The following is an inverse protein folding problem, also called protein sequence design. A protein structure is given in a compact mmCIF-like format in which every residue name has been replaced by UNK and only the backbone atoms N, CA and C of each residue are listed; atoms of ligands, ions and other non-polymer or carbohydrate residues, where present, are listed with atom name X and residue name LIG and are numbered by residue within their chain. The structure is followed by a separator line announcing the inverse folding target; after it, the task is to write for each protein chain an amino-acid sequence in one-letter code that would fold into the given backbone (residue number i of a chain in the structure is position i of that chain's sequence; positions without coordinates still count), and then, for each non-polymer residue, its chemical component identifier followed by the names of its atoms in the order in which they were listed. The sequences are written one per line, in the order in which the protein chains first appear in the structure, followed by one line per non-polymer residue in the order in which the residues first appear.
data_IF_997294081198
#
_entry.id   IF_997294081198
#
_cell.length_a   1.000
_cell.length_b   1.000
_cell.length_c   1.000
_cell.angle_alpha   90.00
_cell.angle_beta   90.00
_cell.angle_gamma   90.00
#
_symmetry.space_group_name_H-M   'P 1'
#
loop_
_entity.id
_entity.type
_entity.pdbx_description
1 polymer ?
#
# COMPACT_ATOMS: atom_id res chain seq x y z
N UNK A 1 -18.44 59.38 6.95
CA UNK A 1 -16.94 58.85 8.17
C UNK A 1 -16.02 57.95 7.01
N UNK A 2 -15.25 58.14 6.99
CA UNK A 2 -14.26 57.51 6.01
C UNK A 2 -13.78 55.85 6.66
N UNK A 3 -14.04 55.18 5.93
CA UNK A 3 -13.97 53.42 6.51
C UNK A 3 -12.57 52.84 6.34
N UNK A 4 -12.14 53.46 5.77
CA UNK A 4 -10.54 53.08 5.38
C UNK A 4 -9.53 54.15 6.76
N UNK A 5 -8.66 52.98 7.37
CA UNK A 5 -7.88 53.17 7.94
C UNK A 5 -6.53 52.97 7.96
N UNK A 6 -5.22 53.61 7.85
CA UNK A 6 -4.06 53.26 7.89
C UNK A 6 -3.30 52.68 8.72
N UNK A 7 -2.57 51.55 8.42
CA UNK A 7 -1.75 50.83 9.60
C UNK A 7 -0.65 51.29 9.55
N UNK A 8 0.25 51.08 10.73
CA UNK A 8 1.96 51.29 10.95
C UNK A 8 2.13 50.25 11.81
N UNK A 9 3.33 49.62 10.94
CA UNK A 9 3.52 48.61 12.01
C UNK A 9 5.23 48.65 12.34
N UNK A 10 5.86 49.09 13.52
CA UNK A 10 7.27 49.21 13.35
C UNK A 10 7.22 50.52 12.59
N UNK A 11 7.76 50.11 11.66
CA UNK A 11 8.18 51.56 10.47
C UNK A 11 7.91 51.01 8.98
N UNK A 12 6.69 50.60 8.77
CA UNK A 12 5.90 50.38 7.38
C UNK A 12 4.42 50.63 7.64
N UNK A 13 4.35 51.50 6.56
CA UNK A 13 2.99 52.05 6.95
C UNK A 13 2.15 51.28 5.27
N UNK A 14 1.32 50.79 6.09
CA UNK A 14 0.24 49.90 4.78
C UNK A 14 -1.02 51.03 4.29
N UNK A 15 -1.21 50.66 3.12
CA UNK A 15 -2.31 51.26 2.12
C UNK A 15 -3.48 51.74 3.08
N UNK A 16 -4.25 52.66 3.13
CA UNK A 16 -5.69 52.28 3.60
C UNK A 16 -6.55 51.28 3.35
N UNK A 17 -7.09 50.50 4.39
CA UNK A 17 -7.60 49.08 4.60
C UNK A 17 -9.04 49.72 5.23
N UNK A 18 -10.28 48.74 5.00
CA UNK A 18 -11.40 48.97 5.45
C UNK A 18 -11.30 48.51 6.97
N UNK A 19 -12.49 48.94 7.74
CA UNK A 19 -12.35 48.66 8.89
C UNK A 19 -12.74 47.06 9.85
N UNK A 20 -13.18 46.79 8.35
CA UNK A 20 -13.84 45.29 8.39
C UNK A 20 -12.43 44.55 8.37
N UNK A 21 -11.45 44.94 7.38
CA UNK A 21 -10.57 44.03 7.53
C UNK A 21 -9.36 44.18 8.31
N UNK A 22 -9.22 45.39 9.04
CA UNK A 22 -8.74 45.53 10.51
C UNK A 22 -9.07 44.86 11.56
N UNK A 23 -10.45 44.41 11.85
CA UNK A 23 -10.82 43.36 12.58
C UNK A 23 -10.23 42.54 12.67
N UNK A 24 -10.15 41.66 11.25
CA UNK A 24 -9.65 40.78 11.04
C UNK A 24 -8.06 40.78 11.26
N UNK A 25 -7.32 41.21 10.68
CA UNK A 25 -5.93 41.63 11.26
C UNK A 25 -5.43 41.55 12.68
N UNK A 26 -6.31 42.14 13.52
CA UNK A 26 -6.25 41.70 15.11
C UNK A 26 -6.58 40.60 15.45
N UNK A 27 -7.85 39.93 15.45
CA UNK A 27 -8.34 38.19 15.39
C UNK A 27 -7.27 37.93 14.95
N UNK A 28 -6.49 38.19 13.47
CA UNK A 28 -5.10 36.86 13.39
C UNK A 28 -3.87 37.06 14.02
N UNK A 29 -3.78 37.45 14.89
CA UNK A 29 -2.83 38.42 15.66
C UNK A 29 -1.67 39.54 14.61
N UNK A 30 -2.16 39.79 13.41
CA UNK A 30 -1.62 40.33 12.67
C UNK A 30 -1.03 41.73 13.13
N UNK A 31 -2.07 42.55 13.75
CA UNK A 31 -2.05 44.03 14.68
C UNK A 31 -1.81 43.81 15.93
N UNK A 32 -0.66 44.57 16.46
CA UNK A 32 -0.14 44.50 17.95
C UNK A 32 -1.34 45.67 18.81
N UNK A 33 -1.36 45.75 19.95
CA UNK A 33 -2.25 46.48 20.89
C UNK A 33 -1.35 48.08 20.46
N UNK A 34 0.08 48.15 20.47
CA UNK A 34 1.04 48.77 20.45
C UNK A 34 1.53 49.80 18.73
N UNK A 35 0.52 48.75 17.97
CA UNK A 35 0.46 49.65 16.31
C UNK A 35 -0.26 50.80 16.34
N UNK A 36 0.04 51.47 15.27
CA UNK A 36 -0.45 52.64 15.29
C UNK A 36 -1.26 52.48 13.93
N UNK A 37 -2.53 53.37 14.54
CA UNK A 37 -3.77 53.06 13.10
C UNK A 37 -4.24 54.56 12.99
N UNK A 38 -4.40 55.20 11.59
CA UNK A 38 -4.73 56.70 11.72
C UNK A 38 -5.90 55.94 11.14
N UNK A 39 -7.36 57.23 11.22
CA UNK A 39 -8.49 56.96 10.29
C UNK A 39 -8.72 57.81 9.56
N UNK A 40 -7.79 59.09 9.38
CA UNK A 40 -7.82 60.50 8.93
C UNK A 40 -6.29 60.69 7.66
N UNK A 41 -6.21 59.30 6.93
CA UNK A 41 -5.20 59.89 6.12
C UNK A 41 -3.66 59.65 6.35
N UNK A 42 -3.39 60.00 7.80
CA UNK A 42 -2.31 59.73 8.20
C UNK A 42 -1.59 61.02 9.34
N UNK A 43 -2.52 62.03 9.38
CA UNK A 43 -2.29 63.07 10.54
C UNK A 43 -2.49 62.81 11.80
N UNK A 44 -3.13 61.99 12.40
CA UNK A 44 -3.75 61.54 13.62
C UNK A 44 -3.27 59.95 14.01
N UNK A 45 -2.70 59.64 14.93
CA UNK A 45 -2.17 58.04 14.97
C UNK A 45 -2.36 57.78 16.07
N UNK A 46 -3.35 56.73 16.17
CA UNK A 46 -3.94 56.43 17.61
C UNK A 46 -3.04 55.10 18.36
N UNK A 47 -3.01 54.62 18.94
CA UNK A 47 -2.72 52.69 19.32
C UNK A 47 -3.89 52.51 19.06
N UNK A 48 -3.13 50.97 18.10
CA UNK A 48 -4.15 49.72 18.06
C UNK A 48 -5.40 49.49 19.65
N UNK A 49 -4.73 49.34 20.45
CA UNK A 49 -5.20 48.87 21.65
C UNK A 49 -6.07 50.12 22.24
N UNK A 50 -5.75 51.25 21.73
CA UNK A 50 -6.92 52.27 22.13
C UNK A 50 -8.22 52.67 21.49
N UNK A 51 -8.58 52.08 20.56
CA UNK A 51 -9.37 52.50 19.55
C UNK A 51 -10.27 51.68 19.75
N UNK A 52 -11.91 51.98 19.65
CA UNK A 52 -12.89 51.78 20.69
C UNK A 52 -13.53 51.08 20.07
N UNK A 53 -13.30 51.17 18.19
CA UNK A 53 -13.61 49.94 17.29
C UNK A 53 -13.08 48.79 17.62
N UNK A 54 -11.64 49.03 17.76
CA UNK A 54 -10.83 47.45 17.90
C UNK A 54 -10.36 46.83 19.44
N UNK A 55 -10.49 48.01 20.65
CA UNK A 55 -10.19 47.20 22.10
C UNK A 55 -10.75 45.85 22.27
N UNK A 56 -11.78 45.95 21.51
CA UNK A 56 -12.99 44.75 21.96
C UNK A 56 -12.26 43.29 21.37
N UNK A 57 -11.51 43.16 20.48
CA UNK A 57 -10.93 42.47 19.70
C UNK A 57 -9.63 42.34 19.82
N UNK A 58 -9.02 42.99 20.63
CA UNK A 58 -7.78 43.02 21.90
C UNK A 58 -7.38 41.69 22.41
N UNK A 59 -6.81 40.65 22.87
CA UNK A 59 -6.77 40.02 24.02
C UNK A 59 -6.67 40.59 25.30
N UNK A 60 -7.47 41.31 26.23
CA UNK A 60 -7.18 41.93 27.51
C UNK A 60 -6.29 42.36 28.10
N UNK A 61 -5.71 43.51 27.62
CA UNK A 61 -4.69 43.29 29.19
C UNK A 61 -5.22 44.52 29.79
N UNK A 62 -5.50 43.62 31.29
CA UNK A 62 -6.06 44.16 32.61
C UNK A 62 -5.88 45.74 32.96
N UNK A 63 -6.97 46.33 33.06
CA UNK A 63 -6.62 47.78 33.19
C UNK A 63 -6.51 47.70 34.53
N UNK A 64 -5.50 48.44 35.01
CA UNK A 64 -4.86 49.14 36.36
C UNK A 64 -5.80 49.58 36.49
N UNK A 65 -6.76 49.73 37.71
CA UNK A 65 -8.03 50.55 37.77
C UNK A 65 -7.63 50.09 39.93
N UNK A 66 -7.74 51.90 40.32
CA UNK A 66 -8.19 52.08 41.76
C UNK A 66 -8.40 51.31 42.41
N UNK A 67 -7.82 50.97 44.39
CA UNK A 67 -8.61 50.38 45.03
C UNK A 67 -9.75 50.72 45.45
N UNK A 68 -10.74 49.79 45.38
CA UNK A 68 -12.18 49.47 45.90
C UNK A 68 -11.99 47.76 46.27
N UNK A 69 -12.44 47.50 47.60
CA UNK A 69 -12.21 46.45 47.95
C UNK A 69 -13.49 45.17 46.88
N UNK A 70 -12.43 44.47 46.69
CA UNK A 70 -12.94 43.02 46.00
C UNK A 70 -13.65 42.15 47.16
N UNK A 71 -14.61 42.16 47.33
CA UNK A 71 -15.35 40.68 47.98
C UNK A 71 -14.49 39.33 47.66
N UNK A 72 -14.04 38.64 48.78
CA UNK A 72 -13.56 37.47 48.84
C UNK A 72 -14.18 36.74 48.60
N UNK A 73 -14.89 36.22 46.89
CA UNK A 73 -15.58 34.93 46.29
C UNK A 73 -14.86 34.02 45.81
N UNK A 74 -14.71 32.79 45.82
CA UNK A 74 -14.05 31.74 45.51
C UNK A 74 -12.88 31.38 44.08
N UNK A 75 -11.80 31.61 44.82
CA UNK A 75 -10.55 31.28 43.95
C UNK A 75 -10.59 29.78 43.18
N UNK A 76 -11.98 29.76 42.40
CA UNK A 76 -11.68 28.91 41.14
C UNK A 76 -10.33 28.77 40.36
N UNK A 77 -9.73 28.27 40.15
CA UNK A 77 -8.44 28.34 39.31
C UNK A 77 -9.30 27.87 38.06
N UNK A 78 -9.50 28.82 37.33
CA UNK A 78 -9.63 28.40 35.66
C UNK A 78 -8.44 28.10 35.49
N UNK A 79 -7.96 26.91 35.31
CA UNK A 79 -7.04 26.40 34.28
C UNK A 79 -7.44 26.40 33.15
N UNK A 80 -7.10 27.23 32.17
CA UNK A 80 -7.69 27.13 30.82
C UNK A 80 -6.80 26.29 30.10
N UNK A 81 -6.92 24.75 30.02
CA UNK A 81 -6.73 24.00 29.38
C UNK A 81 -6.86 24.19 27.74
N UNK A 82 -5.58 24.73 27.24
CA UNK A 82 -5.07 24.95 26.00
C UNK A 82 -4.97 23.62 25.31
N UNK A 83 -6.65 22.95 24.85
CA UNK A 83 -6.05 21.69 24.40
C UNK A 83 -4.51 21.95 23.36
N UNK A 84 -3.93 21.26 23.59
CA UNK A 84 -2.58 21.02 22.99
C UNK A 84 -3.05 20.15 22.06
N UNK A 85 -3.13 20.49 20.51
CA UNK A 85 -3.18 19.51 19.70
C UNK A 85 -1.91 18.94 19.58
N UNK A 86 -2.04 17.26 20.21
CA UNK A 86 -0.92 16.81 20.53
C UNK A 86 -0.90 16.02 19.31
N UNK A 87 0.08 16.06 18.67
CA UNK A 87 1.14 15.84 17.42
C UNK A 87 1.11 14.81 17.22
N UNK A 88 0.48 13.78 16.66
CA UNK A 88 0.80 12.28 16.69
C UNK A 88 2.26 12.09 16.80
N UNK A 89 3.24 11.62 17.50
CA UNK A 89 4.64 11.40 16.56
C UNK A 89 4.49 10.08 15.46
N UNK A 90 4.62 10.15 14.40
CA UNK A 90 4.88 9.58 13.21
C UNK A 90 6.45 8.42 13.01
N UNK A 91 7.07 8.78 14.07
CA UNK A 91 7.94 7.75 13.78
C UNK A 91 7.90 6.19 14.75
N UNK A 92 6.90 6.02 15.65
CA UNK A 92 7.01 4.61 16.31
C UNK A 92 6.40 3.99 15.32
N UNK A 93 4.91 4.64 14.36
CA UNK A 93 4.02 3.90 13.10
C UNK A 93 4.62 3.86 12.36
N UNK A 94 5.97 4.38 11.54
CA UNK A 94 6.82 4.18 10.95
C UNK A 94 7.67 2.78 10.51
N UNK A 95 7.76 3.08 12.25
CA UNK A 95 8.71 1.39 12.22
C UNK A 95 7.94 0.64 12.43
N UNK A 96 6.41 0.68 12.54
CA UNK A 96 5.94 -0.61 12.52
C UNK A 96 5.74 -1.40 11.38
N UNK A 97 4.97 0.15 10.35
CA UNK A 97 4.66 -0.52 8.91
C UNK A 97 6.14 -1.25 8.29
N UNK A 98 7.62 -0.58 8.37
CA UNK A 98 8.41 -0.94 8.36
C UNK A 98 8.69 -2.17 8.47
N UNK A 99 8.62 -2.58 9.61
CA UNK A 99 8.61 -3.76 10.27
C UNK A 99 7.82 -4.84 9.11
N UNK A 100 6.40 -4.70 9.36
CA UNK A 100 5.35 -5.45 8.44
C UNK A 100 5.90 -5.37 6.95
N UNK A 101 6.62 -4.74 6.43
CA UNK A 101 7.05 -4.45 4.88
C UNK A 101 7.97 -6.05 4.81
N UNK A 102 9.05 -5.15 5.75
CA UNK A 102 10.06 -6.62 5.79
C UNK A 102 9.78 -8.59 6.08
N UNK A 103 9.15 -8.17 7.17
CA UNK A 103 8.38 -9.28 7.95
C UNK A 103 8.11 -10.14 6.48
N UNK A 104 6.84 -9.22 5.68
CA UNK A 104 5.70 -9.54 4.73
C UNK A 104 7.18 -9.71 3.24
N UNK A 105 7.98 -9.11 3.10
CA UNK A 105 8.76 -9.43 2.12
C UNK A 105 10.02 -10.88 2.45
N UNK A 106 10.12 -11.06 3.72
CA UNK A 106 10.92 -12.43 3.84
C UNK A 106 10.11 -13.71 3.60
N UNK A 107 9.00 -13.50 4.26
CA UNK A 107 7.86 -14.71 4.53
C UNK A 107 7.37 -14.93 3.13
N UNK A 108 7.10 -13.85 2.20
CA UNK A 108 6.43 -13.79 0.59
C UNK A 108 7.37 -14.89 0.20
N UNK A 109 8.74 -14.95 -0.06
CA UNK A 109 9.24 -15.89 -0.70
C UNK A 109 9.08 -17.24 -0.29
N UNK A 110 8.69 -17.90 0.58
CA UNK A 110 8.22 -19.41 0.98
C UNK A 110 7.71 -19.57 0.52
N UNK A 111 6.63 -18.95 -0.30
CA UNK A 111 5.32 -19.55 -0.68
C UNK A 111 5.84 -20.02 -2.35
N UNK A 112 6.88 -19.11 -2.94
CA UNK A 112 7.24 -19.30 -4.55
C UNK A 112 7.69 -20.93 -4.74
N UNK A 113 8.42 -21.38 -4.20
CA UNK A 113 8.63 -23.03 -4.08
C UNK A 113 7.68 -24.12 -4.36
N UNK A 114 6.15 -23.75 -4.00
CA UNK A 114 5.11 -25.13 -4.31
C UNK A 114 4.42 -24.97 -4.95
N UNK A 115 4.71 -23.90 -6.04
CA UNK A 115 4.05 -23.72 -7.53
C UNK A 115 4.66 -24.70 -8.55
N UNK A 116 5.76 -25.82 -8.56
CA UNK A 116 5.43 -26.31 -9.09
C UNK A 116 5.35 -27.79 -9.00
N UNK A 117 4.48 -27.83 -7.83
CA UNK A 117 3.81 -29.11 -7.79
C UNK A 117 2.50 -29.50 -7.81
N UNK A 118 1.80 -27.92 -7.99
CA UNK A 118 0.28 -28.37 -7.71
C UNK A 118 -0.47 -27.19 -9.03
N UNK A 119 -0.74 -28.37 -10.49
CA UNK A 119 -1.75 -27.75 -10.84
C UNK A 119 -2.74 -29.18 -11.06
N UNK A 120 -3.13 -29.65 -9.77
CA UNK A 120 -4.56 -30.28 -9.72
C UNK A 120 -5.47 -29.05 -9.33
N UNK A 121 -6.73 -28.96 -10.24
CA UNK A 121 -7.86 -28.29 -9.94
C UNK A 121 -8.34 -28.64 -8.94
N UNK A 122 -8.72 -28.20 -7.53
CA UNK A 122 -9.41 -27.96 -6.79
C UNK A 122 -10.71 -28.14 -7.35
N UNK A 123 -11.53 -29.53 -7.04
CA UNK A 123 -12.74 -30.05 -6.99
C UNK A 123 -13.55 -29.02 -6.21
N UNK A 124 -14.29 -28.00 -7.13
CA UNK A 124 -15.38 -26.94 -6.60
C UNK A 124 -16.43 -27.92 -7.55
N UNK A 125 -17.56 -28.85 -6.87
CA UNK A 125 -18.59 -28.45 -7.13
C UNK A 125 -19.23 -29.45 -8.30
N UNK A 126 -19.55 -30.21 -8.31
CA UNK A 126 -20.84 -31.05 -8.87
C UNK A 126 -20.97 -30.82 -10.09
N UNK A 127 -19.94 -31.60 -11.09
CA UNK A 127 -20.48 -32.35 -11.87
C UNK A 127 -19.16 -33.82 -12.65
N UNK A 128 -19.65 -34.31 -12.91
CA UNK A 128 -18.42 -35.60 -13.69
C UNK A 128 -17.21 -34.53 -13.75
N UNK A 129 -16.05 -34.24 -13.61
CA UNK A 129 -14.84 -33.86 -13.73
C UNK A 129 -14.19 -35.20 -14.81
N UNK A 130 -14.07 -35.18 -15.24
CA UNK A 130 -13.27 -35.51 -16.82
C UNK A 130 -12.20 -35.38 -16.16
N UNK A 131 -11.74 -36.54 -15.40
CA UNK A 131 -10.27 -36.52 -14.34
C UNK A 131 -9.00 -36.35 -15.66
N UNK A 132 -8.38 -34.93 -15.80
CA UNK A 132 -7.34 -34.95 -16.13
C UNK A 132 -5.98 -36.03 -15.59
N UNK A 133 -5.58 -36.79 -16.51
CA UNK A 133 -4.96 -38.05 -16.29
C UNK A 133 -3.34 -37.35 -16.42
N UNK A 134 -2.32 -38.20 -15.50
CA UNK A 134 -1.26 -37.78 -15.75
C UNK A 134 -0.32 -38.89 -16.17
N UNK A 135 -0.14 -38.98 -17.17
CA UNK A 135 1.01 -40.23 -17.32
C UNK A 135 2.22 -39.80 -17.31
N UNK A 136 3.50 -40.50 -16.40
CA UNK A 136 5.01 -40.35 -16.38
C UNK A 136 5.28 -41.87 -17.46
N UNK A 137 5.78 -41.38 -18.34
CA UNK A 137 6.69 -41.53 -19.19
C UNK A 137 8.64 -41.43 -19.01
N UNK A 138 8.77 -42.62 -18.41
CA UNK A 138 10.56 -43.01 -18.31
C UNK A 138 11.38 -43.30 -18.94
N UNK A 139 12.48 -43.02 -19.67
CA UNK A 139 13.24 -44.00 -20.41
C UNK A 139 15.00 -43.29 -20.02
N UNK A 140 15.11 -44.76 -19.78
CA UNK A 140 16.47 -44.62 -18.89
C UNK A 140 17.67 -45.10 -20.04
N UNK A 141 18.95 -44.59 -20.20
CA UNK A 141 20.28 -44.81 -20.93
C UNK A 141 19.84 -45.91 -21.84
N UNK A 142 19.78 -47.03 -20.94
CA UNK A 142 19.63 -48.31 -22.34
C UNK A 142 18.66 -48.55 -23.09
N UNK A 143 17.67 -47.48 -23.13
CA UNK A 143 16.62 -47.62 -23.96
C UNK A 143 15.26 -47.92 -23.60
N UNK A 144 15.26 -48.84 -22.53
CA UNK A 144 14.10 -49.28 -21.85
C UNK A 144 12.89 -47.72 -21.07
N UNK A 145 11.62 -48.28 -21.91
CA UNK A 145 10.73 -47.46 -21.40
C UNK A 145 9.89 -47.88 -20.34
N UNK A 146 9.33 -47.01 -19.32
CA UNK A 146 8.13 -47.19 -18.39
C UNK A 146 7.40 -46.48 -18.15
N UNK A 147 6.23 -46.52 -18.31
CA UNK A 147 4.89 -45.91 -18.01
C UNK A 147 4.72 -46.55 -16.28
N UNK A 148 4.75 -45.58 -15.52
CA UNK A 148 4.22 -45.36 -14.21
C UNK A 148 4.86 -46.26 -13.76
N UNK A 149 5.68 -46.86 -14.06
CA UNK A 149 6.89 -47.74 -13.40
C UNK A 149 6.31 -48.92 -13.81
N UNK A 150 5.86 -49.43 -15.21
CA UNK A 150 5.33 -50.62 -15.49
C UNK A 150 6.19 -50.83 -17.03
N UNK A 151 7.24 -51.77 -16.75
CA UNK A 151 7.82 -51.58 -18.30
C UNK A 151 6.74 -51.41 -19.27
N UNK A 152 7.33 -50.96 -20.82
CA UNK A 152 6.43 -51.31 -21.64
C UNK A 152 7.59 -50.99 -23.05
N UNK A 153 6.92 -52.13 -23.92
CA UNK A 153 7.60 -51.49 -25.43
C UNK A 153 7.49 -50.84 -26.28
N UNK A 154 7.62 -50.62 -27.02
CA UNK A 154 7.55 -49.21 -27.96
C UNK A 154 6.35 -49.31 -28.67
N UNK A 155 6.40 -50.96 -29.13
CA UNK A 155 4.81 -51.65 -30.23
C UNK A 155 4.01 -51.11 -29.45
N UNK A 156 4.24 -51.33 -27.98
CA UNK A 156 2.84 -51.05 -27.36
C UNK A 156 2.44 -49.66 -27.12
N UNK A 157 3.36 -48.98 -26.58
CA UNK A 157 3.24 -47.34 -25.94
C UNK A 157 2.26 -46.92 -26.56
N UNK A 158 1.88 -47.09 -28.18
CA UNK A 158 0.82 -46.08 -28.64
C UNK A 158 -0.27 -46.73 -28.47
N UNK A 159 -0.61 -47.69 -28.37
CA UNK A 159 -2.00 -48.20 -27.99
C UNK A 159 -2.34 -48.04 -26.59
N UNK A 160 -1.13 -48.30 -25.76
CA UNK A 160 -1.71 -47.93 -24.07
C UNK A 160 -1.55 -46.34 -24.17
N UNK A 161 -1.30 -45.55 -24.83
CA UNK A 161 -1.54 -43.92 -24.75
C UNK A 161 -2.97 -43.53 -25.54
N UNK A 162 -2.68 -44.26 -26.64
CA UNK A 162 -4.69 -44.31 -27.69
C UNK A 162 -5.62 -44.31 -26.44
N UNK A 163 -5.42 -45.80 -25.45
CA UNK A 163 -6.47 -45.66 -24.75
C UNK A 163 -6.56 -44.67 -23.40
N UNK A 164 -5.93 -44.62 -22.82
CA UNK A 164 -5.58 -43.11 -21.87
C UNK A 164 -5.86 -41.97 -22.30
N UNK A 165 -5.86 -41.70 -23.56
CA UNK A 165 -6.66 -40.66 -24.31
C UNK A 165 -8.30 -40.99 -24.57
N UNK A 166 -9.13 -41.64 -24.51
CA UNK A 166 -9.75 -42.21 -25.06
C UNK A 166 -10.82 -42.19 -23.80
N UNK A 167 -9.98 -42.51 -22.41
CA UNK A 167 -10.40 -42.84 -21.07
C UNK A 167 -10.90 -41.54 -20.66
N UNK A 168 -9.62 -40.27 -20.83
CA UNK A 168 -9.89 -38.74 -20.38
C UNK A 168 -9.67 -37.83 -20.93
N UNK A 169 -10.61 -36.91 -20.88
CA UNK A 169 -10.74 -35.82 -21.31
C UNK A 169 -9.46 -35.03 -21.99
N UNK A 170 -8.54 -35.06 -20.89
CA UNK A 170 -6.83 -34.43 -21.48
C UNK A 170 -6.08 -34.88 -20.60
N UNK A 171 -4.99 -35.68 -21.39
CA UNK A 171 -4.02 -36.40 -21.12
C UNK A 171 -2.66 -35.46 -20.80
N UNK A 172 -1.91 -35.29 -19.84
CA UNK A 172 -0.82 -34.78 -19.65
C UNK A 172 0.48 -35.29 -19.21
N UNK A 173 1.04 -35.99 -20.51
CA UNK A 173 2.56 -36.50 -20.77
C UNK A 173 4.03 -36.22 -20.27
N UNK A 174 4.47 -36.77 -18.87
CA UNK A 174 5.47 -36.19 -18.49
C UNK A 174 6.68 -37.04 -18.89
N UNK A 175 7.67 -36.80 -19.65
CA UNK A 175 9.11 -37.59 -20.47
C UNK A 175 9.95 -37.82 -19.40
N UNK A 176 10.28 -38.48 -18.47
CA UNK A 176 11.72 -38.40 -17.89
C UNK A 176 12.58 -39.23 -18.79
N UNK A 177 13.62 -38.73 -19.17
CA UNK A 177 15.22 -39.05 -19.91
C UNK A 177 16.07 -38.80 -18.83
N UNK A 178 16.58 -40.11 -18.94
CA UNK A 178 18.40 -40.16 -19.02
C UNK A 178 19.16 -38.75 -19.44
N UNK A 179 20.27 -38.50 -18.62
CA UNK A 179 21.24 -37.44 -19.48
C UNK A 179 22.06 -38.38 -20.77
N UNK A 180 21.47 -39.48 -20.72
CA UNK A 180 22.78 -40.33 -21.52
C UNK A 180 21.80 -40.94 -22.83
N UNK A 181 20.71 -40.68 -23.09
CA UNK A 181 19.63 -40.96 -23.76
C UNK A 181 19.74 -40.18 -25.19
N UNK A 182 19.96 -40.90 -25.70
CA UNK A 182 20.16 -39.85 -27.37
C UNK A 182 19.35 -39.00 -27.60
N UNK A 183 19.07 -37.99 -28.01
CA UNK A 183 17.96 -36.96 -27.93
C UNK A 183 17.01 -37.64 -29.27
N UNK A 184 17.20 -38.51 -30.19
CA UNK A 184 16.46 -38.84 -31.26
C UNK A 184 15.76 -39.84 -30.97
N UNK A 185 15.62 -40.64 -29.16
CA UNK A 185 14.55 -41.89 -29.29
C UNK A 185 13.67 -40.62 -28.38
N UNK A 186 14.32 -39.52 -27.73
CA UNK A 186 13.06 -38.87 -27.35
C UNK A 186 12.08 -38.24 -27.81
N UNK A 187 12.55 -37.83 -29.34
CA UNK A 187 11.71 -37.14 -30.22
C UNK A 187 10.83 -38.54 -30.94
N UNK A 188 11.36 -39.44 -31.00
CA UNK A 188 10.57 -40.34 -31.50
C UNK A 188 9.47 -40.39 -30.53
N UNK A 189 9.50 -41.17 -29.29
CA UNK A 189 8.82 -40.74 -28.05
C UNK A 189 7.44 -39.26 -28.04
N UNK A 190 7.83 -38.54 -28.36
CA UNK A 190 7.06 -37.07 -28.58
C UNK A 190 6.11 -37.31 -29.57
N UNK A 191 6.88 -37.86 -30.91
CA UNK A 191 6.00 -37.75 -32.19
C UNK A 191 4.65 -39.19 -32.13
N UNK A 192 5.07 -40.36 -31.23
CA UNK A 192 4.04 -41.14 -31.09
C UNK A 192 2.95 -40.61 -30.26
N UNK A 193 3.23 -39.79 -28.90
CA UNK A 193 2.30 -39.44 -28.36
C UNK A 193 1.53 -38.40 -28.95
N UNK A 194 2.23 -37.41 -30.09
CA UNK A 194 1.86 -36.34 -30.69
C UNK A 194 0.47 -37.03 -31.55
N UNK A 195 0.84 -38.06 -32.41
CA UNK A 195 0.15 -38.85 -33.07
C UNK A 195 -1.14 -39.47 -32.81
N UNK A 196 -1.14 -39.65 -31.47
CA UNK A 196 -2.22 -39.82 -30.21
C UNK A 196 -3.37 -39.03 -29.80
N UNK A 197 -2.88 -37.40 -29.95
CA UNK A 197 -3.23 -36.38 -29.50
C UNK A 197 -3.21 -36.07 -28.34
N UNK A 198 -2.29 -36.41 -27.49
CA UNK A 198 -1.70 -35.98 -26.13
C UNK A 198 -1.82 -33.86 -26.33
N UNK A 199 -2.53 -33.56 -25.63
CA UNK A 199 -2.89 -32.66 -25.42
C UNK A 199 -1.15 -31.35 -25.11
N UNK A 200 -0.74 -32.30 -23.94
CA UNK A 200 0.03 -31.42 -23.40
C UNK A 200 1.54 -32.50 -23.05
N UNK A 201 2.32 -32.12 -23.65
CA UNK A 201 3.65 -32.53 -23.20
C UNK A 201 4.80 -31.85 -22.22
N UNK A 202 5.48 -33.10 -21.43
CA UNK A 202 6.71 -31.95 -20.59
C UNK A 202 7.65 -33.22 -20.41
N UNK A 203 8.98 -32.27 -20.57
CA UNK A 203 10.03 -33.13 -20.59
C UNK A 203 11.14 -32.50 -19.42
N UNK A 204 11.57 -33.42 -18.87
CA UNK A 204 12.84 -33.33 -17.77
C UNK A 204 13.56 -34.20 -18.10
N UNK A 205 14.92 -34.23 -17.15
CA UNK A 205 15.50 -34.60 -17.40
C UNK A 205 16.66 -35.21 -15.81
N UNK A 206 16.73 -36.77 -15.75
CA UNK A 206 17.09 -36.94 -14.77
C UNK A 206 18.60 -36.94 -14.36
N UNK A 207 18.88 -35.78 -14.13
CA UNK A 207 20.68 -35.93 -13.94
C UNK A 207 20.69 -36.74 -13.09
N UNK A 208 21.59 -37.75 -13.52
CA UNK A 208 22.50 -38.60 -12.41
C UNK A 208 23.33 -38.24 -11.77
N UNK A 209 22.63 -37.29 -11.04
CA UNK A 209 23.83 -36.75 -9.40
C UNK A 209 23.87 -38.08 -8.73
N UNK A 210 26.04 -38.52 -8.98
CA UNK A 210 26.51 -38.43 -8.55
C UNK A 210 26.60 -38.47 -6.84
#
# INVERSE_FOLDING_TARGET
MNDAYILRKKDKVYKPVPLKVLRTLVYQRQVDPDDMISSDDGNTWTLAGKLPELIQFFPSHTPSLSLGEVPRGYGGKIERRRKSIEVIDMIPMIDMVFLLLIFFALTSTFEIQRVMEMNLPKAASGDQLQKKQTLTLTINSNGHITIEKKPVELQDLESMLNQSVLDSAGVTLIIKGDAQVPHGKVVQLMDIANTVGVKKILITVKSSGN
#
